data_IF_910183236219
#
_entry.id   IF_910183236219
#
_cell.length_a   1.000
_cell.length_b   1.000
_cell.length_c   1.000
_cell.angle_alpha   90.00
_cell.angle_beta   90.00
_cell.angle_gamma   90.00
#
_symmetry.space_group_name_H-M   'P 1'
#
loop_
_entity.id
_entity.type
_entity.pdbx_description
1 polymer ?
#
# COMPACT_ATOMS: atom_id res chain seq x y z
N UNK A 1 38.97 70.93 7.40
CA UNK A 1 40.12 70.88 6.00
C UNK A 1 39.33 69.53 5.27
N UNK A 2 38.79 70.44 3.95
CA UNK A 2 39.63 70.95 2.74
C UNK A 2 40.52 69.41 2.17
N UNK A 3 40.44 69.19 1.22
CA UNK A 3 39.91 69.18 -0.03
C UNK A 3 40.44 67.98 -0.79
N UNK A 4 39.88 67.80 -2.10
CA UNK A 4 40.07 66.24 -2.70
C UNK A 4 41.60 67.45 -3.99
N UNK A 5 42.00 66.37 -4.95
CA UNK A 5 41.97 65.33 -5.92
C UNK A 5 43.04 64.05 -6.24
N UNK A 6 42.31 63.68 -7.38
CA UNK A 6 43.40 62.45 -7.85
C UNK A 6 44.62 62.39 -8.69
N UNK A 7 45.04 62.46 -9.79
CA UNK A 7 44.66 60.72 -10.23
C UNK A 7 46.11 60.35 -10.68
N UNK A 8 46.16 59.03 -11.43
CA UNK A 8 47.38 58.94 -12.60
C UNK A 8 48.35 57.54 -12.13
N UNK A 9 48.94 56.76 -12.54
CA UNK A 9 49.09 56.02 -14.01
C UNK A 9 50.09 54.46 -13.53
N UNK A 10 50.24 53.75 -14.98
CA UNK A 10 51.11 52.84 -15.58
C UNK A 10 51.61 51.20 -14.77
N UNK A 11 51.96 50.68 -15.83
CA UNK A 11 52.54 49.40 -15.80
C UNK A 11 52.20 48.30 -16.23
N UNK A 12 51.72 48.18 -17.95
CA UNK A 12 52.83 47.48 -18.86
C UNK A 12 53.37 46.23 -18.48
N UNK A 13 53.93 44.78 -18.78
CA UNK A 13 53.72 44.50 -20.55
C UNK A 13 54.49 42.85 -20.20
N UNK A 14 53.43 41.92 -21.16
CA UNK A 14 54.22 40.82 -21.92
C UNK A 14 55.60 40.28 -21.38
N UNK A 15 55.29 38.89 -21.29
CA UNK A 15 56.13 37.96 -21.93
C UNK A 15 55.58 36.30 -22.26
N UNK A 16 54.99 36.55 -23.63
CA UNK A 16 55.99 35.48 -24.29
C UNK A 16 55.49 34.21 -24.77
N UNK A 17 55.20 33.70 -26.18
CA UNK A 17 55.02 32.16 -26.70
C UNK A 17 56.69 32.36 -27.09
N UNK A 18 57.03 30.61 -27.48
CA UNK A 18 56.97 30.86 -29.22
C UNK A 18 57.13 29.16 -29.59
N UNK A 19 56.47 29.12 -30.81
CA UNK A 19 56.57 29.00 -31.94
C UNK A 19 57.52 26.96 -31.91
N UNK A 20 57.50 25.88 -32.85
CA UNK A 20 56.99 25.52 -34.17
C UNK A 20 57.27 24.32 -34.48
N UNK A 21 56.42 23.87 -35.66
CA UNK A 21 56.58 22.77 -37.09
C UNK A 21 58.10 21.93 -36.98
N UNK A 22 56.91 20.60 -37.37
CA UNK A 22 57.75 19.93 -38.66
C UNK A 22 56.83 18.27 -38.57
N UNK A 23 56.59 18.10 -39.80
CA UNK A 23 56.23 17.01 -40.41
C UNK A 23 57.08 15.75 -40.50
N UNK A 24 56.27 14.46 -40.64
CA UNK A 24 56.35 13.54 -42.04
C UNK A 24 55.75 12.44 -41.80
N UNK A 25 55.50 11.81 -43.05
CA UNK A 25 54.56 11.23 -43.57
C UNK A 25 55.06 9.65 -43.25
N UNK A 26 53.64 8.65 -43.36
CA UNK A 26 53.78 7.80 -43.64
C UNK A 26 52.86 6.04 -43.54
N UNK A 27 52.22 6.68 -44.55
CA UNK A 27 51.84 5.27 -44.99
C UNK A 27 51.08 3.69 -43.94
N UNK A 28 49.67 3.52 -43.80
CA UNK A 28 49.42 2.36 -45.01
C UNK A 28 47.70 2.15 -44.41
N UNK A 29 47.43 1.56 -45.43
CA UNK A 29 45.73 0.82 -45.74
C UNK A 29 45.50 -0.19 -44.64
N UNK A 30 44.14 -0.23 -44.99
CA UNK A 30 42.98 -1.49 -44.27
C UNK A 30 43.49 -2.71 -44.64
N UNK A 31 42.44 -3.92 -43.86
CA UNK A 31 40.62 -4.04 -44.03
C UNK A 31 39.91 -4.09 -43.50
N UNK A 32 38.68 -3.87 -43.60
CA UNK A 32 37.11 -4.28 -43.30
C UNK A 32 37.27 -5.85 -43.31
N UNK A 33 36.76 -6.38 -41.78
CA UNK A 33 36.21 -7.50 -41.60
C UNK A 33 34.24 -6.71 -41.80
N UNK A 34 34.15 -7.49 -43.18
CA UNK A 34 32.74 -7.55 -43.33
C UNK A 34 32.24 -9.10 -42.73
N UNK A 35 31.87 -8.68 -41.71
CA UNK A 35 30.68 -10.20 -40.56
C UNK A 35 29.37 -9.93 -41.57
N UNK A 36 29.32 -10.88 -42.64
CA UNK A 36 28.38 -11.81 -42.44
C UNK A 36 26.85 -12.50 -41.85
N UNK A 37 26.15 -11.50 -41.59
CA UNK A 37 24.91 -11.95 -41.12
C UNK A 37 24.07 -12.67 -42.33
N UNK A 38 23.90 -14.02 -41.83
CA UNK A 38 22.82 -14.80 -42.18
C UNK A 38 20.90 -14.23 -42.04
N UNK A 39 20.40 -14.48 -43.13
CA UNK A 39 18.87 -14.41 -42.92
C UNK A 39 18.22 -15.43 -42.90
N UNK A 40 17.28 -15.24 -41.98
CA UNK A 40 16.54 -15.73 -41.44
C UNK A 40 16.47 -16.84 -39.74
N UNK A 41 15.40 -16.61 -39.30
CA UNK A 41 13.80 -16.58 -39.30
C UNK A 41 13.27 -15.18 -38.61
N UNK A 42 12.48 -14.97 -38.81
CA UNK A 42 11.54 -14.05 -37.63
C UNK A 42 11.20 -14.32 -36.42
N UNK A 43 11.74 -14.60 -35.59
CA UNK A 43 11.04 -14.38 -33.97
C UNK A 43 11.25 -13.19 -33.13
N UNK A 44 10.03 -13.05 -32.88
CA UNK A 44 9.84 -11.40 -31.97
C UNK A 44 10.49 -11.97 -31.04
N UNK A 45 11.84 -11.83 -30.30
CA UNK A 45 12.50 -11.84 -29.33
C UNK A 45 12.15 -10.44 -28.91
N UNK A 46 11.10 -10.28 -28.00
CA UNK A 46 10.91 -9.42 -26.93
C UNK A 46 11.93 -9.46 -26.29
N UNK A 47 13.03 -8.67 -26.19
CA UNK A 47 14.75 -8.57 -25.53
C UNK A 47 13.89 -8.73 -23.79
N UNK A 48 14.24 -9.40 -23.06
CA UNK A 48 13.86 -9.71 -21.79
C UNK A 48 14.25 -8.29 -21.01
N UNK A 49 13.70 -7.35 -20.62
CA UNK A 49 14.26 -6.38 -19.66
C UNK A 49 15.41 -6.91 -18.95
N UNK A 50 16.65 -6.21 -18.92
CA UNK A 50 17.86 -6.96 -17.50
C UNK A 50 16.81 -6.46 -16.17
N UNK A 51 16.63 -7.73 -15.62
CA UNK A 51 15.77 -7.69 -14.51
C UNK A 51 17.01 -7.84 -13.26
N UNK A 52 16.70 -6.38 -12.31
CA UNK A 52 17.77 -6.69 -11.27
C UNK A 52 17.16 -8.14 -10.08
N UNK A 53 18.08 -8.46 -9.13
CA UNK A 53 17.67 -8.75 -8.42
C UNK A 53 16.45 -8.71 -7.32
N UNK A 54 15.09 -9.12 -7.40
CA UNK A 54 14.02 -8.96 -6.41
C UNK A 54 13.42 -7.78 -7.46
N UNK A 55 13.81 -7.24 -8.06
CA UNK A 55 12.60 -6.24 -9.09
C UNK A 55 10.84 -7.00 -9.18
N UNK A 56 11.74 -8.32 -9.77
CA UNK A 56 9.54 -9.32 -9.95
C UNK A 56 9.38 -9.50 -8.50
N UNK A 57 10.08 -9.17 -7.00
CA UNK A 57 9.58 -9.51 -5.69
C UNK A 57 8.84 -7.66 -5.44
N UNK A 58 10.12 -6.89 -5.74
CA UNK A 58 9.14 -5.28 -5.95
C UNK A 58 7.71 -4.82 -6.93
N UNK A 59 7.60 -5.43 -7.89
CA UNK A 59 6.56 -5.33 -8.63
C UNK A 59 5.11 -5.80 -7.84
N UNK A 60 5.32 -6.85 -6.77
CA UNK A 60 4.60 -7.11 -6.20
C UNK A 60 4.03 -6.24 -4.72
N UNK A 61 5.44 -6.26 -3.96
CA UNK A 61 5.68 -6.05 -2.64
C UNK A 61 6.68 -5.01 -2.38
N UNK A 62 6.43 -4.34 -1.36
CA UNK A 62 7.35 -3.49 -0.89
C UNK A 62 8.25 -4.05 -0.01
N UNK A 63 7.89 -4.64 1.36
CA UNK A 63 8.47 -5.53 1.69
C UNK A 63 7.22 -6.63 2.91
N UNK A 64 8.12 -7.59 3.44
CA UNK A 64 7.21 -8.38 4.75
C UNK A 64 7.91 -7.86 5.81
N UNK A 65 7.20 -7.80 6.80
CA UNK A 65 7.65 -7.25 8.17
C UNK A 65 6.76 -8.31 9.19
N UNK A 66 7.81 -8.50 10.21
CA UNK A 66 7.25 -9.32 11.15
C UNK A 66 7.26 -8.08 12.55
N UNK A 67 6.04 -7.88 13.24
CA UNK A 67 6.16 -6.87 14.18
C UNK A 67 5.38 -7.64 15.40
N UNK A 68 6.20 -7.48 16.44
CA UNK A 68 6.07 -8.17 17.64
C UNK A 68 5.25 -6.56 18.85
N UNK A 69 5.38 -7.55 19.86
CA UNK A 69 5.66 -6.43 21.13
C UNK A 69 6.33 -6.94 22.49
N UNK A 70 7.07 -5.87 22.46
CA UNK A 70 8.30 -5.78 22.84
C UNK A 70 7.64 -5.21 24.64
N UNK A 71 8.73 -5.28 25.96
CA UNK A 71 7.70 -4.97 27.16
C UNK A 71 8.31 -3.49 27.10
N UNK A 72 9.42 -3.06 26.96
CA UNK A 72 10.19 -1.99 27.16
C UNK A 72 10.24 -0.92 25.81
N UNK A 73 10.14 -0.96 24.51
CA UNK A 73 9.69 -0.39 23.27
C UNK A 73 8.48 -0.44 23.08
N UNK A 74 7.75 -1.49 23.29
CA UNK A 74 6.36 -1.62 22.67
C UNK A 74 6.17 -2.19 21.29
N UNK A 75 5.49 -1.72 20.37
CA UNK A 75 5.52 -2.39 19.25
C UNK A 75 6.19 -2.31 18.32
N UNK A 76 7.40 -3.10 18.10
CA UNK A 76 8.39 -3.56 17.23
C UNK A 76 8.46 -4.54 15.52
N UNK A 77 9.62 -3.90 14.95
CA UNK A 77 9.75 -4.52 13.54
C UNK A 77 11.28 -6.05 14.07
N UNK A 78 10.61 -6.90 14.41
CA UNK A 78 11.61 -8.09 14.69
C UNK A 78 11.88 -8.45 13.39
N UNK A 79 11.96 -8.85 12.10
CA UNK A 79 12.18 -9.49 11.32
C UNK A 79 11.58 -9.00 9.67
N UNK A 80 12.84 -8.86 9.43
CA UNK A 80 12.67 -8.31 7.56
C UNK A 80 13.39 -9.04 6.83
N UNK A 81 12.76 -10.70 6.49
CA UNK A 81 13.57 -10.58 5.29
C UNK A 81 14.58 -10.18 4.24
N UNK A 82 13.69 -9.23 3.88
CA UNK A 82 14.37 -8.85 2.81
C UNK A 82 15.01 -7.45 3.65
N UNK A 83 16.37 -6.84 3.71
CA UNK A 83 16.73 -5.25 4.14
C UNK A 83 16.51 -4.83 3.46
N UNK A 84 15.07 -4.35 3.30
CA UNK A 84 15.80 -2.48 2.53
C UNK A 84 15.60 -1.33 3.67
N UNK A 85 17.03 -1.02 3.39
CA UNK A 85 17.24 0.08 4.22
C UNK A 85 16.54 0.94 4.57
N UNK A 86 15.31 1.45 4.14
CA UNK A 86 14.33 2.65 4.64
C UNK A 86 13.40 2.32 6.51
N UNK A 87 14.41 3.05 7.01
CA UNK A 87 13.88 3.22 8.67
C UNK A 87 12.53 4.35 8.59
N UNK A 88 12.57 4.84 7.79
CA UNK A 88 11.63 6.04 7.68
C UNK A 88 10.28 5.81 8.10
N UNK A 89 9.38 4.85 7.66
CA UNK A 89 8.46 4.33 7.89
C UNK A 89 7.89 3.30 9.01
N UNK A 90 9.23 3.04 9.39
CA UNK A 90 9.49 1.72 10.64
C UNK A 90 8.18 2.17 11.71
N UNK A 91 7.95 3.35 12.21
CA UNK A 91 6.97 3.38 13.39
C UNK A 91 6.09 3.75 12.99
N UNK A 92 5.55 3.99 11.69
CA UNK A 92 3.93 3.96 11.23
C UNK A 92 3.63 2.46 11.15
N UNK A 93 4.02 1.45 10.73
CA UNK A 93 4.06 0.59 10.27
C UNK A 93 3.80 -0.51 11.29
N UNK A 94 4.80 -0.18 12.50
CA UNK A 94 4.36 -0.84 14.10
C UNK A 94 3.35 -0.45 14.59
N UNK A 95 2.73 0.88 14.87
CA UNK A 95 2.03 1.34 15.49
C UNK A 95 0.49 0.74 14.56
N UNK A 96 0.02 0.65 13.72
CA UNK A 96 -1.13 0.34 12.52
C UNK A 96 -0.67 -1.21 12.55
N UNK A 97 0.13 -1.80 12.76
CA UNK A 97 -0.08 -2.99 12.58
C UNK A 97 -0.27 -4.11 14.21
N UNK A 98 -0.73 -3.02 15.00
CA UNK A 98 -1.72 -3.59 16.01
C UNK A 98 -2.98 -3.37 16.11
N UNK A 99 -3.97 -3.94 17.11
CA UNK A 99 -5.16 -2.70 17.10
C UNK A 99 -5.41 -2.07 18.54
N UNK A 100 -5.65 -0.94 18.18
CA UNK A 100 -5.47 0.33 19.12
C UNK A 100 -6.50 0.09 20.44
N UNK A 101 -7.58 -0.60 20.11
CA UNK A 101 -8.25 -1.62 21.13
C UNK A 101 -8.27 -2.59 21.58
N UNK A 102 -8.01 -3.06 22.67
CA UNK A 102 -7.49 -4.62 22.95
C UNK A 102 -9.22 -5.41 22.97
N UNK A 103 -10.56 -4.67 22.51
CA UNK A 103 -11.62 -5.48 22.55
C UNK A 103 -11.77 -5.95 21.48
N UNK A 104 -12.04 -7.62 21.94
CA UNK A 104 -12.39 -8.47 20.71
C UNK A 104 -11.55 -8.46 19.71
N UNK A 105 -10.18 -8.45 20.13
CA UNK A 105 -9.30 -9.32 19.08
C UNK A 105 -8.79 -10.25 19.06
N UNK A 106 -9.47 -11.55 19.96
CA UNK A 106 -8.48 -12.43 20.74
C UNK A 106 -8.65 -13.44 19.40
N UNK A 107 -7.36 -14.41 19.10
CA UNK A 107 -7.42 -14.99 18.19
C UNK A 107 -6.42 -14.50 17.11
N UNK A 108 -7.11 -14.89 15.75
CA UNK A 108 -6.47 -14.21 14.86
C UNK A 108 -7.63 -13.09 13.75
N UNK A 109 -6.70 -12.04 13.61
CA UNK A 109 -7.65 -11.09 12.52
C UNK A 109 -6.81 -10.31 11.68
N UNK A 110 -7.43 -9.94 10.33
CA UNK A 110 -7.01 -9.60 9.40
C UNK A 110 -7.25 -8.12 9.04
N UNK A 111 -6.45 -7.03 8.50
CA UNK A 111 -6.91 -5.95 8.51
C UNK A 111 -5.49 -5.42 7.61
N UNK A 112 -6.37 -3.62 6.86
CA UNK A 112 -5.52 -3.09 6.22
C UNK A 112 -5.12 -1.95 6.66
N UNK A 113 -4.65 -1.54 6.32
CA UNK A 113 -4.15 0.10 6.82
C UNK A 113 -3.65 0.78 5.65
N UNK A 114 -3.64 2.37 5.14
CA UNK A 114 -3.19 2.81 4.38
C UNK A 114 -1.84 4.36 4.85
N UNK A 115 -0.93 4.47 4.57
CA UNK A 115 -0.44 5.62 5.06
C UNK A 115 0.48 6.27 4.41
N UNK A 116 0.85 7.18 4.36
CA UNK A 116 1.49 7.87 3.15
C UNK A 116 2.97 8.08 3.30
N UNK A 117 3.57 7.63 2.23
CA UNK A 117 5.25 7.41 1.73
C UNK A 117 5.81 8.30 2.12
N UNK A 118 6.85 8.39 3.19
CA UNK A 118 8.19 9.57 3.45
C UNK A 118 8.53 10.02 2.03
N UNK A 119 8.83 11.38 1.84
CA UNK A 119 9.31 11.86 0.69
C UNK A 119 10.53 11.40 0.38
N UNK A 120 10.65 11.57 -0.90
CA UNK A 120 12.32 11.21 -1.90
C UNK A 120 12.10 9.49 -1.77
N UNK A 121 11.94 8.74 -2.86
CA UNK A 121 12.45 8.37 -4.19
C UNK A 121 11.72 8.31 -5.47
N UNK A 122 11.79 9.19 -6.52
CA UNK A 122 11.77 8.38 -7.54
C UNK A 122 12.09 7.14 -7.68
N UNK A 123 11.99 5.62 -7.86
CA UNK A 123 12.08 4.38 -7.72
C UNK A 123 12.50 4.46 -9.65
N UNK A 124 13.01 4.23 -10.00
CA UNK A 124 13.88 4.10 -11.14
C UNK A 124 12.54 3.18 -12.23
N UNK A 125 12.13 1.64 -11.19
CA UNK A 125 11.25 1.02 -11.92
C UNK A 125 9.91 1.56 -12.12
N UNK A 126 10.07 3.02 -11.59
CA UNK A 126 8.45 3.87 -11.59
C UNK A 126 7.80 4.04 -13.16
N UNK A 127 9.05 4.05 -13.90
CA UNK A 127 8.68 3.80 -15.72
C UNK A 127 7.84 2.76 -16.50
N UNK A 128 8.66 1.93 -15.75
CA UNK A 128 8.18 0.53 -16.41
C UNK A 128 6.90 0.18 -15.63
N UNK A 129 6.78 0.37 -14.51
CA UNK A 129 5.59 -0.57 -13.85
C UNK A 129 4.44 0.36 -14.21
N UNK A 130 4.67 1.97 -14.52
CA UNK A 130 3.51 2.71 -15.23
C UNK A 130 2.91 2.08 -16.37
N UNK A 131 3.50 1.42 -17.12
CA UNK A 131 3.20 0.97 -18.13
C UNK A 131 2.01 -0.53 -18.00
N UNK A 132 2.34 -1.23 -16.45
CA UNK A 132 1.34 -2.08 -15.73
C UNK A 132 0.10 -1.81 -15.39
N UNK A 133 0.00 -0.79 -14.97
CA UNK A 133 -0.70 -0.14 -14.83
C UNK A 133 -1.64 0.46 -15.72
N UNK A 134 -1.40 0.68 -16.47
CA UNK A 134 -2.06 1.25 -17.87
C UNK A 134 -3.66 0.88 -18.21
N UNK A 135 -4.41 -0.53 -18.57
CA UNK A 135 -5.32 -0.99 -18.64
C UNK A 135 -6.16 -1.80 -17.18
N UNK A 136 -5.45 -1.18 -16.08
CA UNK A 136 -5.96 -2.10 -14.93
C UNK A 136 -7.10 -0.59 -14.68
N UNK A 137 -8.29 -0.71 -14.18
CA UNK A 137 -9.59 -0.14 -13.02
C UNK A 137 -8.81 0.74 -12.60
N UNK A 138 -9.61 2.09 -12.50
CA UNK A 138 -8.87 2.90 -11.98
C UNK A 138 -8.93 2.68 -10.46
N UNK A 139 -10.15 2.08 -9.50
CA UNK A 139 -9.79 2.08 -8.22
C UNK A 139 -8.52 1.21 -7.58
N UNK A 140 -8.01 0.26 -9.12
CA UNK A 140 -6.99 -0.19 -8.64
C UNK A 140 -5.27 0.17 -8.90
N UNK A 141 -5.45 1.01 -9.58
CA UNK A 141 -4.46 2.06 -10.20
C UNK A 141 -3.85 2.23 -8.62
N UNK A 142 -2.23 1.99 -8.57
CA UNK A 142 -1.06 2.27 -7.48
C UNK A 142 -1.45 3.75 -7.40
N UNK A 143 -1.21 4.25 -6.15
CA UNK A 143 -1.08 5.59 -5.94
C UNK A 143 0.10 5.86 -4.92
N UNK A 144 0.99 6.69 -5.98
CA UNK A 144 2.10 7.07 -5.50
C UNK A 144 2.61 7.60 -4.78
N UNK A 145 1.54 8.45 -3.85
CA UNK A 145 1.64 8.67 -2.48
C UNK A 145 1.45 8.26 -1.63
N UNK A 146 1.25 6.85 -1.39
CA UNK A 146 0.27 5.75 -0.10
C UNK A 146 1.29 4.32 -0.37
N UNK A 147 1.17 3.84 0.96
CA UNK A 147 1.40 2.35 0.82
C UNK A 147 -0.12 1.74 1.63
N UNK A 148 -0.10 0.40 1.20
CA UNK A 148 -1.00 -0.22 1.97
C UNK A 148 -0.69 -1.53 2.57
N UNK A 149 -0.65 -1.44 3.98
CA UNK A 149 -0.32 -2.92 4.63
C UNK A 149 -1.15 -3.90 4.66
N UNK A 150 -1.20 -4.71 4.74
CA UNK A 150 -2.20 -5.79 5.01
C UNK A 150 -1.82 -6.80 6.21
N UNK A 151 -2.69 -6.81 7.36
CA UNK A 151 -2.00 -7.14 8.23
C UNK A 151 -2.48 -8.73 8.90
N UNK A 152 -2.12 -10.02 9.28
CA UNK A 152 -2.24 -10.71 9.78
C UNK A 152 -1.89 -10.78 11.11
N UNK A 153 -2.72 -10.34 12.26
CA UNK A 153 -2.39 -10.07 13.38
C UNK A 153 -2.84 -11.29 14.28
N UNK A 154 -2.20 -12.32 15.24
CA UNK A 154 -2.45 -13.12 16.22
C UNK A 154 -2.29 -12.42 17.53
N UNK A 155 -3.55 -13.16 18.57
CA UNK A 155 -3.07 -12.69 20.27
C UNK A 155 -4.13 -13.79 20.30
N UNK A 156 -3.31 -14.76 21.32
CA UNK A 156 -3.67 -15.78 22.11
C UNK A 156 -3.04 -15.78 23.66
N UNK A 157 -3.85 -16.32 24.40
CA UNK A 157 -3.35 -16.44 25.71
C UNK A 157 -2.27 -17.05 26.06
N UNK A 158 -0.94 -16.77 26.39
CA UNK A 158 0.03 -17.37 26.82
C UNK A 158 0.50 -17.05 28.44
N UNK A 159 0.12 -18.15 29.52
CA UNK A 159 0.38 -17.78 30.76
C UNK A 159 1.76 -17.87 30.63
N UNK A 160 2.78 -18.02 29.99
CA UNK A 160 3.89 -18.76 30.15
C UNK A 160 5.10 -16.56 29.77
N UNK A 161 4.15 -16.06 29.49
CA UNK A 161 4.24 -14.54 28.72
C UNK A 161 3.81 -13.51 30.28
N UNK A 162 4.61 -12.65 31.03
CA UNK A 162 4.30 -11.86 31.13
C UNK A 162 3.17 -10.80 31.38
N UNK A 163 2.45 -10.59 30.00
CA UNK A 163 1.69 -9.95 29.65
C UNK A 163 0.14 -10.82 29.21
N UNK A 164 0.55 -12.10 29.80
CA UNK A 164 -0.75 -13.04 29.88
C UNK A 164 -1.05 -13.30 27.89
N UNK A 165 -0.66 -12.50 27.22
CA UNK A 165 -0.92 -13.08 26.19
C UNK A 165 -0.06 -13.11 24.85
N UNK A 166 0.71 -13.78 24.22
CA UNK A 166 1.29 -13.72 22.79
C UNK A 166 0.44 -12.49 21.64
N UNK A 167 1.13 -11.87 21.17
CA UNK A 167 0.76 -10.97 20.31
C UNK A 167 1.87 -10.32 19.18
N UNK A 168 1.87 -11.01 17.95
CA UNK A 168 2.29 -10.76 17.27
C UNK A 168 1.45 -10.54 15.63
N UNK A 169 2.20 -9.56 14.58
CA UNK A 169 1.80 -9.44 13.21
C UNK A 169 2.51 -9.62 12.50
N UNK A 170 1.82 -10.75 11.47
CA UNK A 170 2.89 -10.76 9.80
C UNK A 170 2.22 -9.56 9.19
N UNK A 171 3.00 -8.78 8.47
CA UNK A 171 2.46 -7.64 7.60
C UNK A 171 3.22 -7.58 6.21
N UNK A 172 2.41 -7.24 4.96
CA UNK A 172 2.71 -6.98 3.38
C UNK A 172 2.58 -5.59 3.39
N UNK A 173 3.74 -4.83 2.99
CA UNK A 173 3.72 -3.16 2.57
C UNK A 173 3.13 -3.68 0.79
N UNK A 174 2.74 -3.37 0.33
CA UNK A 174 2.21 -3.21 -1.04
C UNK A 174 1.87 -1.15 -1.88
N UNK A 175 2.38 -1.21 -2.87
CA UNK A 175 1.45 0.15 -3.85
C UNK A 175 0.28 -0.61 -4.02
N UNK A 176 0.23 -2.16 -4.12
CA UNK A 176 -1.19 -2.51 -5.10
C UNK A 176 -2.21 -2.68 -4.53
N UNK A 177 -3.63 -2.01 -4.23
CA UNK A 177 -4.81 -2.27 -3.50
C UNK A 177 -5.82 -3.47 -3.72
N UNK A 178 -4.68 -5.07 -3.56
CA UNK A 178 -5.33 -6.31 -4.02
C UNK A 178 -5.18 -6.64 -2.56
N UNK A 179 -6.53 -6.39 -1.81
CA UNK A 179 -6.97 -6.83 -0.73
C UNK A 179 -7.14 -8.03 -0.24
N UNK A 180 -8.11 -8.51 -1.02
CA UNK A 180 -8.66 -9.72 -1.18
C UNK A 180 -7.66 -10.81 -1.30
N UNK A 181 -6.05 -10.60 -2.34
CA UNK A 181 -5.34 -11.17 -2.80
C UNK A 181 -4.49 -11.45 -1.69
N UNK A 182 -3.65 -10.47 -0.97
CA UNK A 182 -2.79 -10.19 0.28
C UNK A 182 -3.45 -10.57 1.31
N UNK A 183 -4.56 -10.85 1.47
CA UNK A 183 -5.29 -11.29 2.58
C UNK A 183 -5.35 -12.77 2.83
N UNK A 184 -5.52 -13.69 1.47
CA UNK A 184 -5.12 -14.93 0.93
C UNK A 184 -3.88 -15.14 1.14
N UNK A 185 -2.82 -14.06 0.53
CA UNK A 185 -1.30 -14.57 0.68
C UNK A 185 -0.89 -14.76 2.45
N UNK A 186 -1.08 -14.25 3.31
CA UNK A 186 -1.21 -14.06 4.60
C UNK A 186 -1.72 -15.30 5.09
N UNK A 187 -2.89 -15.51 4.66
CA UNK A 187 -3.17 -16.68 5.48
C UNK A 187 -2.75 -18.48 5.03
N UNK A 188 -1.89 -18.20 3.94
CA UNK A 188 -0.64 -19.45 3.39
C UNK A 188 0.41 -18.86 4.69
N UNK A 189 1.13 -17.56 4.53
CA UNK A 189 2.42 -16.86 5.12
C UNK A 189 2.20 -17.43 6.45
N UNK A 190 1.32 -16.59 7.05
CA UNK A 190 1.47 -16.36 8.69
C UNK A 190 1.08 -17.37 9.26
N UNK A 191 0.57 -18.94 8.99
CA UNK A 191 0.48 -20.31 9.67
C UNK A 191 2.05 -20.74 9.88
N UNK A 192 2.24 -20.68 8.43
CA UNK A 192 3.85 -21.53 8.30
C UNK A 192 5.03 -20.19 9.42
N UNK A 193 4.93 -19.02 9.15
CA UNK A 193 5.69 -18.17 10.21
C UNK A 193 5.82 -18.72 11.57
N UNK A 194 4.08 -18.39 11.87
CA UNK A 194 4.49 -18.86 13.66
C UNK A 194 4.75 -20.10 13.65
N UNK A 195 4.87 -21.39 12.88
CA UNK A 195 5.42 -22.67 13.32
C UNK A 195 7.18 -22.38 12.41
N UNK A 196 7.18 -22.16 11.68
CA UNK A 196 8.73 -22.48 11.51
C UNK A 196 9.61 -20.79 11.09
N UNK A 197 9.14 -19.80 11.86
CA UNK A 197 9.56 -18.57 12.22
C UNK A 197 10.37 -18.20 10.66
N UNK A 198 11.47 -17.46 10.64
CA UNK A 198 12.53 -16.85 9.76
C UNK A 198 12.69 -17.57 8.03
N UNK A 199 13.34 -18.41 8.85
CA UNK A 199 13.77 -19.67 7.03
C UNK A 199 12.36 -19.25 6.25
N UNK A 200 10.85 -19.74 6.52
CA UNK A 200 10.04 -19.92 5.84
C UNK A 200 9.52 -18.91 5.12
N UNK A 201 9.99 -17.25 5.37
CA UNK A 201 9.38 -16.33 4.70
C UNK A 201 10.79 -16.02 4.10
N UNK A 202 11.85 -16.90 4.03
CA UNK A 202 13.00 -16.43 3.18
C UNK A 202 12.75 -17.20 1.78
N UNK A 203 12.12 -18.33 1.79
CA UNK A 203 11.79 -18.98 1.00
C UNK A 203 10.68 -18.22 0.20
N UNK A 204 9.38 -17.71 0.90
CA UNK A 204 8.48 -16.75 0.68
C UNK A 204 9.02 -15.83 -0.03
N UNK A 205 9.69 -15.13 0.04
CA UNK A 205 10.45 -13.97 -0.69
C UNK A 205 11.01 -14.52 -1.96
N UNK A 206 11.85 -15.53 -1.81
CA UNK A 206 12.53 -16.57 -3.16
C UNK A 206 11.09 -17.12 -4.28
N UNK A 207 10.11 -17.26 -3.95
CA UNK A 207 9.13 -17.59 -4.42
C UNK A 207 8.62 -16.52 -4.83
N UNK A 208 7.89 -15.49 -4.64
CA UNK A 208 7.68 -14.63 -4.91
C UNK A 208 8.49 -13.41 -6.31
N UNK A 209 9.75 -13.96 -5.65
CA UNK A 209 10.36 -13.15 -7.11
C UNK A 209 10.87 -14.10 -7.91
N UNK A 210 10.10 -15.29 -8.29
CA UNK A 210 9.53 -15.46 -9.49
C UNK A 210 8.26 -15.40 -10.02
N UNK A 211 7.79 -14.58 -9.95
CA UNK A 211 6.32 -14.61 -10.25
C UNK A 211 6.58 -13.59 -11.33
N UNK A 212 5.32 -13.95 -11.89
CA UNK A 212 5.25 -13.02 -13.55
C UNK A 212 4.53 -11.61 -12.95
N UNK A 213 5.16 -10.18 -13.34
CA UNK A 213 4.89 -9.11 -12.89
C UNK A 213 3.22 -9.20 -13.33
N UNK A 214 2.55 -8.04 -12.27
CA UNK A 214 1.00 -8.27 -12.26
C UNK A 214 0.05 -7.62 -13.50
N UNK A 215 0.24 -7.88 -14.02
CA UNK A 215 -0.83 -7.66 -15.82
C UNK A 215 -1.81 -7.69 -15.17
N UNK A 216 -2.92 -6.16 -15.66
CA UNK A 216 -4.18 -6.90 -15.84
C UNK A 216 -4.16 -7.69 -17.34
N UNK A 217 -5.92 -8.29 -17.27
CA UNK A 217 -5.96 -9.31 -18.02
C UNK A 217 -5.80 -10.92 -18.25
N UNK A 218 -4.53 -11.19 -17.42
CA UNK A 218 -4.14 -12.46 -17.65
C UNK A 218 -4.31 -13.50 -16.69
N UNK A 219 -4.63 -14.21 -16.72
CA UNK A 219 -4.33 -15.01 -15.26
C UNK A 219 -3.40 -15.55 -14.89
N UNK A 220 -2.89 -14.98 -13.54
CA UNK A 220 -1.90 -15.54 -13.42
C UNK A 220 -1.38 -16.81 -12.56
N UNK A 221 -0.43 -17.40 -12.32
CA UNK A 221 -0.11 -18.79 -11.69
C UNK A 221 0.95 -18.25 -10.76
N UNK A 222 0.42 -18.71 -9.19
CA UNK A 222 1.44 -17.49 -8.46
C UNK A 222 2.22 -18.92 -7.53
N UNK A 223 3.24 -19.86 -7.48
CA UNK A 223 4.01 -20.58 -6.62
C UNK A 223 3.94 -20.23 -5.53
N UNK A 224 3.72 -20.43 -4.59
CA UNK A 224 4.23 -20.12 -2.81
C UNK A 224 3.99 -21.63 -1.72
N UNK A 225 4.59 -21.43 -1.29
CA UNK A 225 5.33 -22.82 0.18
C UNK A 225 4.57 -23.84 -0.48
N UNK A 226 4.77 -24.46 -2.06
CA UNK A 226 4.03 -26.14 -2.41
C UNK A 226 2.05 -25.45 -2.37
N UNK A 227 1.62 -23.98 -2.78
CA UNK A 227 0.68 -24.26 -3.02
C UNK A 227 0.62 -23.50 -4.50
N UNK A 228 -0.49 -23.13 -5.50
CA UNK A 228 -0.62 -22.04 -6.17
C UNK A 228 -1.58 -21.62 -6.18
N UNK A 229 -1.71 -20.31 -5.97
CA UNK A 229 -2.48 -18.94 -6.45
C UNK A 229 -3.02 -18.90 -7.61
N UNK A 230 -3.94 -19.65 -8.20
CA UNK A 230 -4.40 -18.78 -9.49
C UNK A 230 -5.43 -17.48 -9.75
N UNK A 231 -5.34 -16.93 -10.19
CA UNK A 231 -5.90 -15.21 -10.21
C UNK A 231 -6.14 -14.63 -11.54
N UNK A 232 -6.65 -13.73 -11.68
CA UNK A 232 -6.97 -12.91 -13.08
C UNK A 232 -7.21 -10.88 -12.08
N UNK A 233 -5.98 -10.29 -12.61
CA UNK A 233 -6.07 -9.06 -12.51
C UNK A 233 -7.65 -8.08 -13.19
N UNK A 234 -8.09 -7.71 -12.37
CA UNK A 234 -9.17 -7.37 -13.80
C UNK A 234 -8.63 -6.36 -14.66
N UNK A 235 -9.16 -5.69 -15.75
CA UNK A 235 -9.09 -4.61 -16.81
C UNK A 235 -10.14 -3.27 -16.84
N UNK A 236 -10.02 -2.42 -17.49
CA UNK A 236 -10.58 -1.40 -17.35
C UNK A 236 -11.60 -1.29 -18.29
N UNK A 237 -11.47 -2.52 -19.50
CA UNK A 237 -12.32 -2.85 -20.37
C UNK A 237 -13.81 -4.29 -19.58
N UNK A 238 -13.40 -4.83 -18.54
CA UNK A 238 -13.68 -5.90 -18.04
C UNK A 238 -15.40 -5.11 -17.55
N UNK A 239 -16.82 -5.93 -18.11
CA UNK A 239 -17.84 -5.17 -17.62
C UNK A 239 -17.66 -5.23 -15.70
N UNK A 240 -18.80 -4.71 -15.55
CA UNK A 240 -18.72 -4.07 -14.24
C UNK A 240 -19.74 -5.33 -13.56
N UNK A 241 -19.52 -6.30 -12.71
CA UNK A 241 -19.84 -7.43 -12.21
C UNK A 241 -19.42 -8.92 -12.49
N UNK A 242 -19.01 -9.05 -14.26
CA UNK A 242 -18.37 -10.00 -14.40
C UNK A 242 -17.48 -10.21 -13.61
N UNK A 243 -16.89 -11.25 -12.60
CA UNK A 243 -15.86 -12.16 -12.40
C UNK A 243 -15.85 -13.11 -13.45
N UNK A 244 -14.57 -13.35 -14.09
CA UNK A 244 -14.35 -14.08 -14.85
C UNK A 244 -13.76 -14.93 -14.00
N UNK A 245 -14.57 -16.31 -13.74
CA UNK A 245 -14.29 -17.96 -13.16
C UNK A 245 -13.00 -17.98 -13.84
N UNK A 246 -12.12 -18.21 -12.90
CA UNK A 246 -10.69 -18.73 -13.73
C UNK A 246 -10.68 -20.52 -13.77
N UNK A 247 -11.54 -21.10 -14.81
CA UNK A 247 -11.75 -22.59 -15.09
C UNK A 247 -10.35 -23.27 -13.89
N UNK A 248 -10.39 -24.04 -13.54
CA UNK A 248 -9.68 -25.07 -13.03
C UNK A 248 -9.16 -26.03 -13.88
N UNK A 249 -8.94 -26.09 -15.14
CA UNK A 249 -8.64 -27.22 -15.80
C UNK A 249 -8.19 -28.41 -15.16
N UNK A 250 -8.68 -29.77 -14.98
CA UNK A 250 -8.14 -30.35 -13.95
C UNK A 250 -6.77 -31.62 -14.29
N UNK A 251 -5.90 -30.51 -14.68
CA UNK A 251 -4.44 -31.42 -14.99
C UNK A 251 -3.70 -31.37 -13.89
N UNK A 252 -3.86 -30.88 -12.86
CA UNK A 252 -2.25 -30.11 -11.92
C UNK A 252 -2.66 -31.15 -10.69
N UNK A 253 -1.65 -32.00 -10.65
CA UNK A 253 -1.30 -33.05 -9.20
C UNK A 253 -1.15 -31.93 -8.09
N UNK A 254 -0.69 -30.40 -8.45
CA UNK A 254 -0.77 -29.66 -7.31
C UNK A 254 -2.03 -29.03 -6.49
N UNK A 255 -1.45 -28.78 -5.13
CA UNK A 255 -2.50 -27.35 -4.63
C UNK A 255 -2.93 -26.43 -5.26
N UNK A 256 -3.80 -26.03 -5.83
CA UNK A 256 -4.20 -25.02 -6.01
C UNK A 256 -5.41 -23.72 -5.48
N UNK A 257 -5.02 -22.66 -5.45
CA UNK A 257 -6.36 -21.51 -4.74
C UNK A 257 -6.68 -21.00 -5.82
N UNK A 258 -8.26 -20.68 -6.22
CA UNK A 258 -8.65 -20.05 -7.47
C UNK A 258 -8.86 -18.72 -6.62
N UNK A 259 -8.61 -17.77 -6.88
CA UNK A 259 -9.25 -16.51 -6.06
C UNK A 259 -10.48 -15.48 -7.62
N UNK A 260 -11.55 -15.55 -7.16
CA UNK A 260 -12.72 -15.01 -8.01
C UNK A 260 -12.48 -13.50 -8.04
N UNK A 261 -11.43 -12.81 -6.84
CA UNK A 261 -11.57 -11.79 -7.29
C UNK A 261 -10.23 -11.29 -6.38
N UNK A 262 -9.65 -10.22 -6.65
CA UNK A 262 -8.62 -10.01 -6.04
C UNK A 262 -8.72 -8.51 -5.72
N UNK A 263 -9.64 -7.68 -5.23
CA UNK A 263 -9.78 -6.28 -4.60
C UNK A 263 -11.09 -6.57 -3.71
N UNK A 264 -12.23 -6.80 -4.18
CA UNK A 264 -13.62 -6.71 -3.80
C UNK A 264 -13.83 -7.29 -2.54
N UNK A 265 -13.92 -6.47 -1.47
CA UNK A 265 -14.98 -7.04 0.04
C UNK A 265 -16.61 -6.90 -0.02
N UNK A 266 -16.26 -8.23 0.98
CA UNK A 266 -18.16 -8.01 0.70
C UNK A 266 -18.79 -7.30 1.15
N UNK A 267 -19.33 -6.52 0.30
CA UNK A 267 -20.29 -5.06 0.74
C UNK A 267 -21.25 -5.51 1.58
N UNK A 268 -21.98 -6.73 1.21
CA UNK A 268 -23.23 -6.96 1.66
C UNK A 268 -22.81 -7.33 3.50
N UNK A 269 -21.79 -8.23 3.54
CA UNK A 269 -21.76 -7.84 5.30
C UNK A 269 -21.08 -6.82 5.85
N UNK A 270 -20.49 -5.52 4.93
CA UNK A 270 -20.10 -4.65 5.40
C UNK A 270 -21.41 -4.11 5.72
N UNK A 271 -22.16 -3.29 4.64
CA UNK A 271 -23.64 -2.67 4.89
C UNK A 271 -24.77 -3.06 5.67
N UNK A 272 -24.87 -4.89 6.12
CA UNK A 272 -25.98 -5.23 6.57
C UNK A 272 -26.22 -4.44 7.98
N UNK A 273 -24.82 -4.08 8.80
CA UNK A 273 -25.48 -2.99 9.63
C UNK A 273 -25.91 -1.87 9.84
N UNK A 274 -26.03 -1.41 8.50
CA UNK A 274 -26.19 0.31 8.40
C UNK A 274 -27.08 0.14 6.52
N UNK A 275 -27.58 -0.72 6.56
CA UNK A 275 -28.87 -1.24 5.43
C UNK A 275 -29.69 0.15 5.22
N UNK A 276 -30.18 0.82 5.91
CA UNK A 276 -31.02 1.66 5.93
C UNK A 276 -30.45 3.13 5.35
N UNK A 277 -28.82 3.33 5.87
CA UNK A 277 -28.20 4.29 5.39
C UNK A 277 -27.56 4.15 4.53
N UNK A 278 -27.14 3.35 3.26
CA UNK A 278 -26.65 2.78 2.41
C UNK A 278 -27.01 4.54 1.21
N UNK A 279 -27.77 4.47 0.83
CA UNK A 279 -28.17 5.55 0.09
C UNK A 279 -27.28 6.43 0.32
N UNK A 280 -27.13 7.26 2.06
CA UNK A 280 -26.82 8.27 2.48
C UNK A 280 -25.29 8.55 2.28
N UNK A 281 -24.74 7.29 2.64
CA UNK A 281 -23.19 7.29 2.95
C UNK A 281 -22.95 7.25 1.59
N UNK A 282 -23.71 6.52 0.52
CA UNK A 282 -23.18 6.48 -0.83
C UNK A 282 -22.81 8.10 -1.63
N UNK A 283 -23.93 9.05 -1.19
CA UNK A 283 -23.76 10.41 -1.53
C UNK A 283 -22.91 11.39 -0.62
N UNK A 284 -22.74 11.05 0.41
CA UNK A 284 -21.47 11.22 1.35
C UNK A 284 -20.19 11.02 0.81
N UNK A 285 -20.28 9.67 0.42
CA UNK A 285 -18.81 9.55 -0.49
C UNK A 285 -18.54 9.59 -1.33
N UNK A 286 -19.56 10.21 -2.66
CA UNK A 286 -19.84 10.76 -3.65
C UNK A 286 -19.50 12.09 -3.66
N UNK A 287 -19.82 12.71 -2.15
CA UNK A 287 -19.57 14.18 -2.37
C UNK A 287 -18.39 14.58 -1.96
N UNK A 288 -17.34 13.39 -1.36
CA UNK A 288 -16.11 13.45 -0.69
C UNK A 288 -16.37 14.28 0.85
N UNK A 289 -17.43 13.84 1.48
CA UNK A 289 -17.68 14.54 2.76
C UNK A 289 -17.14 13.98 3.48
N UNK A 290 -16.54 14.64 4.61
CA UNK A 290 -15.92 14.26 5.95
C UNK A 290 -16.77 13.20 6.54
N UNK A 291 -15.95 11.85 6.92
CA UNK A 291 -16.88 10.88 7.47
C UNK A 291 -15.93 9.98 7.97
N UNK A 292 -16.35 10.18 9.31
CA UNK A 292 -15.44 8.80 10.39
C UNK A 292 -16.90 7.58 10.23
N UNK A 293 -15.89 6.27 10.12
CA UNK A 293 -16.39 4.98 10.40
C UNK A 293 -15.78 4.37 11.89
N UNK A 294 -16.50 4.34 12.67
CA UNK A 294 -16.47 3.75 14.22
C UNK A 294 -16.77 2.26 14.09
N UNK A 295 -15.96 1.15 14.22
CA UNK A 295 -15.77 -0.13 14.24
C UNK A 295 -15.45 -0.84 15.54
N UNK A 296 -16.09 -1.98 15.98
CA UNK A 296 -15.89 -2.70 17.05
C UNK A 296 -13.99 -3.60 16.74
N UNK A 297 -13.50 -3.62 15.91
CA UNK A 297 -12.31 -4.44 15.16
C UNK A 297 -11.44 -3.82 13.96
N UNK A 298 -10.41 -3.47 13.67
CA UNK A 298 -9.55 -3.01 12.47
C UNK A 298 -10.03 -3.95 11.19
N UNK A 299 -10.48 -5.52 11.54
CA UNK A 299 -11.06 -5.87 10.22
C UNK A 299 -12.32 -5.09 9.70
N UNK A 300 -13.56 -5.09 10.81
CA UNK A 300 -14.68 -4.20 10.28
C UNK A 300 -14.54 -2.35 9.87
N UNK A 301 -13.53 -2.29 10.64
CA UNK A 301 -12.75 -0.81 10.22
C UNK A 301 -12.38 -0.41 9.04
N UNK A 302 -11.47 -1.64 8.74
CA UNK A 302 -10.88 -1.40 7.19
C UNK A 302 -11.57 -1.75 6.08
N UNK A 303 -12.18 -2.69 6.13
CA UNK A 303 -13.43 -3.29 5.55
C UNK A 303 -14.73 -2.70 5.06
N UNK A 304 -15.31 -2.31 5.98
CA UNK A 304 -16.34 -0.83 5.61
C UNK A 304 -15.63 0.28 5.07
N UNK A 305 -14.84 0.56 5.35
CA UNK A 305 -14.10 2.04 4.68
C UNK A 305 -13.79 1.53 2.86
N UNK A 306 -12.90 0.38 3.07
CA UNK A 306 -12.95 0.10 1.54
C UNK A 306 -14.58 -0.17 0.84
N UNK A 307 -15.24 -0.76 1.53
CA UNK A 307 -16.61 -1.15 0.64
C UNK A 307 -17.32 0.42 1.10
N UNK A 308 -17.22 1.15 1.49
CA UNK A 308 -17.63 2.48 1.09
C UNK A 308 -17.23 3.12 -0.40
N UNK A 309 -16.02 2.91 -0.63
CA UNK A 309 -14.85 3.70 -1.16
C UNK A 309 -15.56 3.00 -2.76
N UNK A 310 -15.12 1.77 -2.58
CA UNK A 310 -15.75 0.76 -3.62
C UNK A 310 -17.10 1.03 -4.62
N UNK A 311 -17.81 1.50 -3.70
CA UNK A 311 -19.47 1.54 -4.03
C UNK A 311 -19.71 2.80 -4.85
N UNK A 312 -18.09 3.51 -5.42
CA UNK A 312 -17.98 4.46 -6.66
C UNK A 312 -17.90 3.96 -7.69
N UNK A 313 -16.93 2.53 -7.53
CA UNK A 313 -16.78 1.87 -9.04
C UNK A 313 -18.08 2.30 -10.30
N UNK A 314 -17.48 2.97 -11.49
CA UNK A 314 -16.45 2.77 -11.74
C UNK A 314 -15.35 4.16 -11.62
N UNK A 315 -16.19 4.79 -10.91
CA UNK A 315 -15.46 6.23 -10.94
C UNK A 315 -14.40 6.05 -9.57
N UNK A 316 -13.79 7.03 -9.74
CA UNK A 316 -12.19 7.38 -8.70
C UNK A 316 -12.94 8.19 -7.93
N UNK A 317 -12.57 7.28 -6.50
CA UNK A 317 -12.84 8.32 -5.36
C UNK A 317 -11.22 9.35 -5.50
N UNK A 318 -11.67 10.38 -5.38
CA UNK A 318 -10.61 11.65 -5.31
C UNK A 318 -9.92 11.72 -4.51
N UNK A 319 -11.00 11.69 -2.77
CA UNK A 319 -10.53 12.40 -1.62
C UNK A 319 -9.76 11.32 -0.80
N UNK A 320 -8.95 11.37 0.11
CA UNK A 320 -8.88 10.76 1.05
C UNK A 320 -9.41 9.70 1.70
N UNK A 321 -8.88 8.66 2.31
CA UNK A 321 -9.33 7.28 3.02
C UNK A 321 -8.29 6.65 3.72
N UNK A 322 -8.81 6.68 4.95
CA UNK A 322 -7.76 5.25 6.53
C UNK A 322 -8.80 4.89 6.39
N UNK A 323 -8.33 3.24 5.79
CA UNK A 323 -8.75 1.97 5.97
C UNK A 323 -9.13 2.11 7.78
N UNK A 324 -7.92 2.20 8.35
CA UNK A 324 -8.04 1.74 9.64
C UNK A 324 -6.62 3.16 10.05
N UNK A 325 -7.29 3.74 11.50
CA UNK A 325 -6.91 4.77 12.00
C UNK A 325 -6.42 4.92 13.42
N UNK A 326 -5.39 5.37 13.91
CA UNK A 326 -5.18 5.15 14.91
C UNK A 326 -4.65 6.43 16.04
N UNK A 327 -4.74 6.68 17.05
CA UNK A 327 -3.92 7.40 17.61
C UNK A 327 -2.71 7.77 17.63
N UNK A 328 -1.76 6.98 17.07
CA UNK A 328 -0.28 6.62 16.52
C UNK A 328 -0.25 6.91 15.32
N UNK A 329 -0.73 7.39 14.16
CA UNK A 329 -0.88 7.89 12.99
C UNK A 329 -0.17 9.41 13.25
N UNK A 330 1.01 9.40 11.91
CA UNK A 330 1.71 10.34 11.70
C UNK A 330 0.91 11.85 11.29
N UNK A 331 0.07 11.90 10.80
CA UNK A 331 -1.16 12.98 10.56
C UNK A 331 -2.09 12.19 11.59
N UNK A 332 -1.82 12.12 12.59
CA UNK A 332 -3.01 12.28 13.67
C UNK A 332 -3.76 13.29 14.24
N UNK A 333 -2.43 14.85 14.49
CA UNK A 333 -2.67 15.71 14.62
C UNK A 333 -3.48 17.07 13.30
N UNK A 334 -3.28 16.27 12.36
CA UNK A 334 -3.73 17.14 10.80
C UNK A 334 -5.22 16.59 10.91
N UNK A 335 -5.73 15.60 11.06
CA UNK A 335 -7.02 15.30 10.66
C UNK A 335 -7.42 15.56 12.08
N UNK A 336 -6.86 15.67 13.65
CA UNK A 336 -8.04 15.86 14.48
C UNK A 336 -7.87 17.25 15.24
N UNK A 337 -7.32 17.94 14.41
CA UNK A 337 -7.03 19.71 14.77
C UNK A 337 -8.73 20.58 14.62
N UNK A 338 -8.85 21.61 15.47
CA UNK A 338 -9.97 22.06 15.57
C UNK A 338 -9.87 23.40 14.87
N UNK A 339 -9.01 23.60 14.29
CA UNK A 339 -8.83 25.14 13.83
C UNK A 339 -8.96 25.92 12.49
N UNK A 340 -9.27 24.23 11.42
CA UNK A 340 -10.03 24.01 10.50
C UNK A 340 -10.76 23.60 10.09
N UNK A 341 -12.21 23.52 9.04
CA UNK A 341 -12.84 22.27 8.94
C UNK A 341 -12.22 21.04 8.44
N UNK A 342 -12.89 20.20 8.70
CA UNK A 342 -12.60 18.69 8.92
C UNK A 342 -12.37 18.43 7.55
N UNK A 343 -11.46 17.76 6.65
CA UNK A 343 -10.75 18.02 5.20
C UNK A 343 -11.68 16.63 4.52
N UNK A 344 -11.86 16.57 3.91
CA UNK A 344 -12.57 15.43 2.64
C UNK A 344 -11.77 14.39 2.89
N UNK A 345 -12.12 13.78 3.97
CA UNK A 345 -11.61 12.17 4.41
C UNK A 345 -12.37 11.80 5.07
N UNK A 346 -12.15 9.85 4.88
CA UNK A 346 -12.73 8.81 5.27
C UNK A 346 -12.10 8.23 6.40
N UNK A 347 -12.23 8.32 7.85
CA UNK A 347 -11.27 7.46 8.70
C UNK A 347 -12.29 6.05 8.88
N UNK A 348 -11.33 4.99 9.24
CA UNK A 348 -11.75 4.26 10.12
C UNK A 348 -11.30 3.95 11.45
N UNK A 349 -12.04 3.71 12.71
CA UNK A 349 -11.19 3.59 13.83
C UNK A 349 -12.29 2.83 14.96
N UNK A 350 -11.40 1.96 15.43
CA UNK A 350 -11.72 1.18 16.56
C UNK A 350 -11.69 1.89 17.96
N UNK A 351 -11.11 2.87 18.12
CA UNK A 351 -10.71 3.35 19.80
C UNK A 351 -11.87 4.51 19.73
N UNK A 352 -12.88 4.03 21.35
CA UNK A 352 -13.77 5.36 21.34
C UNK A 352 -13.78 6.55 21.59
N UNK A 353 -11.98 6.65 22.36
CA UNK A 353 -11.19 8.05 22.06
C UNK A 353 -11.91 9.18 21.02
N UNK A 354 -11.95 8.46 19.72
CA UNK A 354 -12.20 9.19 18.49
C UNK A 354 -13.58 9.75 18.77
N UNK A 355 -15.03 9.14 19.07
CA UNK A 355 -15.79 9.63 19.66
C UNK A 355 -16.23 11.06 19.97
N UNK A 356 -15.06 11.04 21.00
CA UNK A 356 -15.12 12.20 21.55
C UNK A 356 -13.92 13.46 21.32
N UNK A 357 -13.31 13.03 20.47
CA UNK A 357 -12.19 13.98 19.67
C UNK A 357 -12.61 14.38 18.44
N UNK A 358 -13.62 13.60 17.48
CA UNK A 358 -13.94 14.19 16.73
C UNK A 358 -15.39 14.44 16.45
N UNK A 359 -15.97 14.59 17.80
CA UNK A 359 -17.15 14.91 17.68
C UNK A 359 -17.99 16.55 16.91
N UNK A 360 -16.89 17.16 16.28
CA UNK A 360 -17.33 18.31 15.73
C UNK A 360 -17.30 17.98 14.17
N UNK A 361 -17.27 16.37 13.88
CA UNK A 361 -16.84 16.50 12.83
C UNK A 361 -19.03 16.27 11.57
N UNK A 362 -19.15 16.39 11.04
CA UNK A 362 -20.09 16.49 10.13
C UNK A 362 -21.20 15.05 10.59
N UNK A 363 -20.01 14.04 10.66
CA UNK A 363 -20.17 12.60 9.68
C UNK A 363 -19.88 11.97 10.36
N UNK A 364 -20.65 10.76 11.42
CA UNK A 364 -20.05 9.57 12.37
C UNK A 364 -20.88 8.63 11.93
N UNK A 365 -20.91 7.43 11.30
CA UNK A 365 -21.03 5.85 11.72
C UNK A 365 -20.60 5.16 12.20
N UNK A 366 -21.40 4.49 12.95
CA UNK A 366 -20.95 2.90 14.08
C UNK A 366 -21.27 2.15 13.28
N UNK A 367 -20.50 1.08 13.36
CA UNK A 367 -21.06 -0.07 12.71
C UNK A 367 -20.65 -1.10 13.93
N UNK A 368 -21.96 -1.95 14.00
CA UNK A 368 -21.97 -2.81 15.05
C UNK A 368 -22.37 -2.59 16.34
N UNK A 369 -22.50 -3.73 17.34
CA UNK A 369 -23.16 -3.43 18.55
C UNK A 369 -21.70 -3.44 19.42
N UNK A 370 -21.15 -1.39 19.00
CA UNK A 370 -20.11 -1.67 20.53
C UNK A 370 -20.91 -1.43 21.51
N UNK A 371 -20.15 -2.37 22.34
CA UNK A 371 -20.72 -2.32 23.74
C UNK A 371 -20.63 -1.11 24.59
N UNK A 372 -21.03 0.02 24.55
CA UNK A 372 -21.27 0.76 25.99
C UNK A 372 -22.33 0.19 26.62
N UNK A 373 -21.48 0.46 27.96
CA UNK A 373 -21.86 -0.05 29.19
C UNK A 373 -23.95 0.89 29.19
N UNK A 374 -24.63 0.60 28.94
CA UNK A 374 -26.44 0.90 28.92
C UNK A 374 -26.42 1.99 27.87
N UNK A 375 -27.33 1.83 27.13
CA UNK A 375 -28.74 2.10 26.36
C UNK A 375 -29.15 1.73 25.15
N UNK A 376 -29.89 0.53 25.15
CA UNK A 376 -30.31 0.31 23.68
C UNK A 376 -29.71 0.49 22.57
N UNK A 377 -29.59 -0.28 21.53
CA UNK A 377 -29.53 -0.28 20.26
C UNK A 377 -30.22 0.59 19.44
N UNK A 378 -29.51 1.93 18.88
CA UNK A 378 -29.80 2.84 17.35
C UNK A 378 -28.60 2.88 16.65
N UNK A 379 -28.24 2.88 15.61
CA UNK A 379 -27.38 3.35 15.02
C UNK A 379 -27.47 4.09 14.66
N UNK A 380 -26.81 5.58 15.29
CA UNK A 380 -27.12 7.55 16.01
C UNK A 380 -26.21 7.61 14.46
N UNK A 381 -26.66 8.02 13.57
CA UNK A 381 -25.95 9.02 12.72
C UNK A 381 -26.68 10.48 13.00
N UNK A 382 -25.65 11.06 14.14
CA UNK A 382 -25.71 12.53 14.64
C UNK A 382 -24.94 13.44 13.34
N UNK A 383 -26.18 14.14 12.64
CA UNK A 383 -25.79 15.10 11.85
C UNK A 383 -25.62 16.34 12.92
N UNK A 384 -24.36 17.31 12.76
CA UNK A 384 -24.54 18.25 13.49
C UNK A 384 -25.31 19.03 13.15
N UNK A 385 -26.16 20.67 13.54
CA UNK A 385 -26.89 21.99 13.66
C UNK A 385 -26.14 22.77 12.45
N UNK A 386 -26.77 22.54 11.24
CA UNK A 386 -26.35 23.67 10.03
C UNK A 386 -25.84 24.87 11.28
N UNK A 387 -24.80 25.52 10.54
CA UNK A 387 -24.18 26.82 10.56
C UNK A 387 -25.30 27.95 9.91
N UNK A 388 -26.14 28.36 10.58
CA UNK A 388 -26.91 29.33 9.89
C UNK A 388 -25.74 30.87 9.61
N UNK A 389 -26.16 30.94 8.19
CA UNK A 389 -25.36 32.12 7.35
C UNK A 389 -26.43 33.01 8.00
N UNK A 390 -25.66 34.14 8.94
CA UNK A 390 -26.77 35.27 8.66
C UNK A 390 -26.63 35.75 7.58
N UNK A 391 -27.31 36.82 6.91
CA UNK A 391 -27.63 37.58 5.96
C UNK A 391 -27.39 38.68 6.75
#
# INVERSE_FOLDING_TARGET
MALQPGPEELGEQVVEEPEDMEDQDASSISPAEEITLPVGQGGEDESEPLLLPWDRFSAWLHCICVVGFDLELGQAVEVRPQQSKDYRDKTSICYLSFPDSNSGCLGDTQFCFRFRQGSNRKSSLGCFLETADRDAPVSLKRDQGHYYGYVYFRQVRDKSLKRGYFQKSLVLISRLPYVTFFHSLLKILAPEYFDKLEPCLEAACNDIDRWPTPHPGRVLSLPIMGVVIKVRIPTCYDKPGTSQLVQSTQTDSQVSIVLPTIHEVDLFRCFHPVFFHIQMLWELVLLGEPLVVMAPSPAESSDTVLALISCLSPLRYCSDFRPYFTIHDSEFKEYTTRTQAPPSVILGVTNPFFAKTLQHWPHIVRIGDMKSPSLHGKALLSSAPSCRTSS
#
